data_IF_548032329983
#
_entry.id   IF_548032329983
#
_cell.length_a   1.000
_cell.length_b   1.000
_cell.length_c   1.000
_cell.angle_alpha   90.00
_cell.angle_beta   90.00
_cell.angle_gamma   90.00
#
_symmetry.space_group_name_H-M   'P 1'
#
loop_
_entity.id
_entity.type
_entity.pdbx_description
1 polymer ?
#
# COMPACT_ATOMS: atom_id res chain seq x y z
N UNK A 1 -10.00 -25.90 5.43
CA UNK A 1 -10.65 -25.13 6.16
C UNK A 1 -10.30 -23.76 6.27
N UNK A 2 -10.26 -22.83 5.29
CA UNK A 2 -9.67 -21.00 5.43
C UNK A 2 -10.96 -20.45 5.62
N UNK A 3 -10.79 -19.98 6.63
CA UNK A 3 -11.51 -18.85 7.33
C UNK A 3 -12.35 -18.10 7.01
N UNK A 4 -13.61 -17.29 6.57
CA UNK A 4 -13.89 -16.46 5.85
C UNK A 4 -13.40 -14.94 6.43
N UNK A 5 -13.19 -14.81 7.51
CA UNK A 5 -12.38 -14.21 8.20
C UNK A 5 -11.01 -13.91 7.45
N UNK A 6 -10.29 -14.71 7.16
CA UNK A 6 -8.93 -14.57 6.56
C UNK A 6 -8.68 -14.38 5.15
N UNK A 7 -10.27 -14.50 4.45
CA UNK A 7 -10.07 -13.87 3.42
C UNK A 7 -10.00 -12.66 3.09
N UNK A 8 -11.00 -11.87 3.95
CA UNK A 8 -11.19 -10.41 4.16
C UNK A 8 -9.76 -9.55 4.21
N UNK A 9 -9.06 -10.30 5.23
CA UNK A 9 -7.77 -10.14 5.66
C UNK A 9 -6.70 -9.85 4.41
N UNK A 10 -6.72 -10.96 3.72
CA UNK A 10 -5.93 -11.61 2.36
C UNK A 10 -6.08 -10.44 1.51
N UNK A 11 -7.69 -10.01 1.43
CA UNK A 11 -8.23 -8.99 0.18
C UNK A 11 -7.69 -7.56 0.48
N UNK A 12 -7.61 -7.07 1.85
CA UNK A 12 -7.30 -6.04 2.33
C UNK A 12 -5.61 -5.25 1.90
N UNK A 13 -4.82 -6.60 2.57
CA UNK A 13 -3.38 -6.53 2.23
C UNK A 13 -3.26 -6.72 0.53
N UNK A 14 -3.68 -7.21 0.00
CA UNK A 14 -3.70 -7.07 -1.34
C UNK A 14 -3.96 -5.79 -1.82
N UNK A 15 -4.90 -4.71 -1.71
CA UNK A 15 -5.52 -4.11 -1.74
C UNK A 15 -3.96 -3.08 -1.39
N UNK A 16 -3.90 -2.89 0.03
CA UNK A 16 -3.20 -1.80 0.06
C UNK A 16 -2.07 -1.68 -0.67
N UNK A 17 -0.93 -3.55 -0.59
CA UNK A 17 -0.18 -3.43 -1.70
C UNK A 17 -0.34 -2.90 -2.94
N UNK A 18 -1.33 -2.88 -4.10
CA UNK A 18 -1.91 -2.53 -4.93
C UNK A 18 -1.40 -0.68 -4.93
N UNK A 19 -2.52 0.00 -4.31
CA UNK A 19 -2.23 1.02 -3.77
C UNK A 19 -1.22 1.85 -3.07
N UNK A 20 0.19 1.22 -2.73
CA UNK A 20 1.71 1.10 -2.54
C UNK A 20 1.93 1.48 -3.15
N UNK A 21 2.02 0.70 -4.27
CA UNK A 21 2.93 -0.06 -5.67
C UNK A 21 2.22 1.36 -6.97
N UNK A 22 0.76 2.02 -6.88
CA UNK A 22 0.30 2.99 -7.61
C UNK A 22 0.43 4.42 -7.24
N UNK A 23 0.88 4.43 -5.99
CA UNK A 23 0.95 5.86 -5.85
C UNK A 23 2.49 5.93 -5.42
N UNK A 24 3.61 5.00 -6.05
CA UNK A 24 4.63 5.37 -5.98
C UNK A 24 5.12 5.42 -7.55
N UNK A 25 4.13 5.19 -8.56
CA UNK A 25 4.38 5.79 -9.81
C UNK A 25 4.25 7.29 -9.93
N UNK A 26 5.00 7.72 -10.63
CA UNK A 26 4.94 9.39 -11.13
C UNK A 26 3.68 9.45 -12.09
N UNK A 27 3.32 8.43 -12.37
CA UNK A 27 2.04 8.84 -13.41
C UNK A 27 0.37 8.72 -13.15
N UNK A 28 0.54 8.00 -11.19
CA UNK A 28 -0.39 8.49 -10.51
C UNK A 28 -1.58 9.26 -10.93
N UNK A 29 -2.56 8.92 -11.47
CA UNK A 29 -3.54 10.34 -11.26
C UNK A 29 -4.23 10.87 -10.44
N UNK A 30 -4.51 12.40 -10.90
CA UNK A 30 -5.09 12.78 -9.49
C UNK A 30 -6.68 11.84 -9.10
N UNK A 31 -7.60 11.30 -10.08
CA UNK A 31 -8.65 10.22 -9.93
C UNK A 31 -7.68 9.14 -8.85
N UNK A 32 -6.82 8.58 -9.48
CA UNK A 32 -6.63 7.22 -8.71
C UNK A 32 -6.28 7.94 -7.27
N UNK A 33 -5.41 8.98 -6.72
CA UNK A 33 -5.39 9.60 -5.51
C UNK A 33 -6.89 9.60 -5.03
N UNK A 34 -7.67 10.08 -5.72
CA UNK A 34 -9.12 10.61 -5.28
C UNK A 34 -9.90 9.11 -4.62
N UNK A 35 -9.64 7.60 -5.56
CA UNK A 35 -10.19 7.20 -5.14
C UNK A 35 -9.60 6.25 -4.34
N UNK A 36 -8.15 6.22 -3.78
CA UNK A 36 -7.44 5.60 -2.45
C UNK A 36 -7.83 6.58 -2.09
N UNK A 37 -7.95 7.38 -1.62
CA UNK A 37 -8.54 8.61 -0.67
C UNK A 37 -10.10 8.18 0.24
N UNK A 38 -10.85 7.61 -1.17
CA UNK A 38 -12.03 7.33 -0.83
C UNK A 38 -12.23 5.76 -0.04
N UNK A 39 -11.26 4.73 -0.36
CA UNK A 39 -10.66 3.67 -0.11
C UNK A 39 -10.59 3.59 1.43
N UNK A 40 -9.50 4.82 1.74
CA UNK A 40 -9.08 5.01 2.87
C UNK A 40 -10.46 5.14 4.17
N UNK A 41 -11.21 5.55 3.64
CA UNK A 41 -12.85 6.29 4.20
C UNK A 41 -13.60 5.20 4.29
N UNK A 42 -13.24 4.39 3.74
CA UNK A 42 -14.32 3.37 3.31
C UNK A 42 -14.32 2.84 4.76
N UNK A 43 -13.53 2.50 5.40
CA UNK A 43 -12.76 1.35 6.61
C UNK A 43 -11.89 1.52 7.31
N UNK A 44 -11.40 2.13 8.50
CA UNK A 44 -10.92 2.07 9.57
C UNK A 44 -9.44 1.14 8.63
N UNK A 45 -9.77 -0.33 9.12
CA UNK A 45 -8.56 -1.35 8.74
C UNK A 45 -7.90 -1.14 7.25
N UNK A 46 -8.80 -0.54 6.47
CA UNK A 46 -7.77 -0.10 5.06
C UNK A 46 -6.65 1.18 5.23
N UNK A 47 -6.99 1.76 6.61
CA UNK A 47 -5.35 2.85 7.02
C UNK A 47 -4.67 1.82 7.41
N UNK A 48 -4.75 0.98 8.71
CA UNK A 48 -4.33 0.02 9.47
C UNK A 48 -3.37 -0.67 8.08
N UNK A 49 -3.96 -1.61 7.47
CA UNK A 49 -3.34 -2.53 6.48
C UNK A 49 -1.91 -1.65 5.51
N UNK A 50 -2.65 -0.60 5.14
CA UNK A 50 -1.96 0.53 3.95
C UNK A 50 -0.31 1.03 4.81
N UNK A 51 -1.09 1.44 6.05
CA UNK A 51 0.39 1.83 7.00
C UNK A 51 1.32 0.33 7.47
N UNK A 52 1.08 -1.07 7.23
CA UNK A 52 1.63 -1.86 7.23
C UNK A 52 2.22 -2.05 6.05
N UNK A 53 1.92 -1.98 4.75
CA UNK A 53 2.83 -1.64 3.71
C UNK A 53 3.56 -0.42 3.34
N UNK A 54 3.42 -0.18 3.37
CA UNK A 54 4.38 1.66 3.69
C UNK A 54 5.44 1.28 4.60
N UNK A 55 4.99 0.85 5.68
CA UNK A 55 6.25 0.59 6.70
C UNK A 55 7.24 -0.57 5.95
N UNK A 56 6.59 -1.53 5.28
CA UNK A 56 7.53 -2.42 4.07
C UNK A 56 7.95 -1.69 3.36
N UNK A 57 7.64 -1.25 2.71
CA UNK A 57 8.12 -0.17 1.45
C UNK A 57 9.50 0.72 2.00
N UNK A 58 9.05 1.50 3.04
CA UNK A 58 10.42 2.61 3.86
C UNK A 58 11.35 1.58 3.92
N UNK A 59 11.49 0.45 4.50
CA UNK A 59 12.29 -0.31 4.88
C UNK A 59 13.14 -0.93 3.28
N UNK A 60 12.70 -1.53 2.50
CA UNK A 60 12.78 -1.44 1.15
C UNK A 60 13.90 -0.85 0.49
N UNK A 61 13.47 0.98 0.65
CA UNK A 61 14.03 2.22 0.31
C UNK A 61 15.28 2.35 0.70
N UNK A 62 15.67 2.23 2.05
CA UNK A 62 16.36 2.33 3.01
C UNK A 62 17.29 1.44 2.66
N UNK A 63 17.32 0.44 2.06
CA UNK A 63 17.89 -0.73 1.71
C UNK A 63 18.87 -0.65 0.17
N UNK A 64 18.52 0.32 -0.46
CA UNK A 64 18.50 1.14 -1.78
C UNK A 64 19.88 1.62 -1.52
N UNK A 65 21.52 0.15 -1.84
CA UNK A 65 22.72 1.44 -1.52
C UNK A 65 22.18 2.71 -2.62
N UNK A 66 22.60 3.92 -1.92
CA UNK A 66 22.80 5.04 -3.03
C UNK A 66 24.42 4.85 -3.22
N UNK A 67 24.46 4.52 -4.60
CA UNK A 67 25.44 4.29 -5.91
C UNK A 67 26.24 5.71 -5.40
N UNK A 68 27.44 5.73 -5.00
CA UNK A 68 27.94 7.16 -4.57
C UNK A 68 28.39 7.53 -5.85
N UNK A 69 27.88 8.25 -6.26
CA UNK A 69 28.41 9.31 -7.20
C UNK A 69 29.64 9.61 -7.71
N UNK A 70 30.67 8.95 -7.84
CA UNK A 70 32.10 9.41 -8.17
C UNK A 70 31.72 10.26 -9.56
#
# INVERSE_FOLDING_TARGET
MTDPANKADDVLMMQAAHWCMRLQEADCSIEERQAFKDWLQSDPSHAFEYAKMLEAWDLTAQLMPSIPTS
#
